data_IF_915358091330
#
_entry.id   IF_915358091330
#
_cell.length_a   1.000
_cell.length_b   1.000
_cell.length_c   1.000
_cell.angle_alpha   90.00
_cell.angle_beta   90.00
_cell.angle_gamma   90.00
#
_symmetry.space_group_name_H-M   'P 1'
#
loop_
_entity.id
_entity.type
_entity.pdbx_description
1 polymer ?
#
# COMPACT_ATOMS: atom_id res chain seq x y z
N UNK A 1 1.98 4.23 9.03
CA UNK A 1 1.06 4.07 9.15
C UNK A 1 0.19 3.15 8.19
N UNK A 2 0.28 1.47 8.29
CA UNK A 2 -0.23 0.28 6.95
C UNK A 2 -1.41 0.37 7.71
N UNK A 3 -2.16 -0.14 5.82
CA UNK A 3 -3.28 -0.37 6.40
C UNK A 3 -4.51 0.08 7.32
N UNK A 4 -4.57 2.05 7.11
CA UNK A 4 -5.31 2.60 7.69
C UNK A 4 -6.76 2.51 7.84
N UNK A 5 -7.20 2.16 6.97
CA UNK A 5 -8.44 1.67 6.91
C UNK A 5 -8.87 -0.03 7.59
N UNK A 6 -7.92 -0.68 7.51
CA UNK A 6 -8.77 -1.79 8.12
C UNK A 6 -9.57 -1.88 9.58
N UNK A 7 -9.57 -1.14 10.20
CA UNK A 7 -9.99 -1.24 11.28
C UNK A 7 -11.62 -0.94 11.23
N UNK A 8 -11.82 -0.56 10.36
CA UNK A 8 -13.21 -0.38 9.15
C UNK A 8 -13.68 -1.51 9.07
N UNK A 9 -12.87 -1.82 7.54
CA UNK A 9 -12.83 -2.79 7.14
C UNK A 9 -13.52 -3.94 7.35
N UNK A 10 -12.90 -4.53 8.55
CA UNK A 10 -13.13 -5.35 9.61
C UNK A 10 -14.30 -5.64 9.98
N UNK A 11 -15.32 -4.84 9.95
CA UNK A 11 -16.43 -4.67 10.80
C UNK A 11 -17.47 -3.93 9.63
N UNK A 12 -16.96 -3.78 8.45
CA UNK A 12 -17.95 -3.45 7.05
C UNK A 12 -19.04 -4.28 7.00
N UNK A 13 -20.21 -4.16 7.02
CA UNK A 13 -21.29 -4.94 7.04
C UNK A 13 -21.61 -6.00 8.21
N UNK A 14 -21.25 -5.96 9.10
CA UNK A 14 -21.22 -6.94 9.69
C UNK A 14 -21.95 -6.12 11.25
N UNK A 15 -21.21 -5.10 11.49
CA UNK A 15 -21.93 -4.55 12.78
C UNK A 15 -21.91 -2.63 12.67
N UNK A 16 -22.81 -2.35 12.75
CA UNK A 16 -22.60 -0.64 12.18
C UNK A 16 -22.30 -0.18 13.49
N UNK A 17 -22.99 -0.34 14.62
CA UNK A 17 -22.31 -0.06 15.87
C UNK A 17 -21.22 -0.31 16.07
N UNK A 18 -20.49 -0.89 15.82
CA UNK A 18 -18.89 -1.22 15.90
C UNK A 18 -18.08 -0.38 14.72
N UNK A 19 -18.93 -0.57 13.68
CA UNK A 19 -18.12 0.13 12.43
C UNK A 19 -18.30 1.62 12.81
N UNK A 20 -19.06 2.45 13.40
CA UNK A 20 -19.50 3.90 14.07
C UNK A 20 -18.83 4.31 14.82
N UNK A 21 -18.20 3.45 15.79
CA UNK A 21 -17.00 3.40 16.68
C UNK A 21 -16.30 2.97 16.75
N UNK A 22 -15.38 2.24 15.50
CA UNK A 22 -13.96 2.46 14.91
C UNK A 22 -13.95 3.82 14.35
N UNK A 23 -15.00 3.83 13.64
CA UNK A 23 -14.70 5.63 13.32
C UNK A 23 -14.38 6.52 13.76
N UNK A 24 -15.53 6.71 15.03
CA UNK A 24 -15.29 7.70 15.87
C UNK A 24 -13.80 7.76 16.53
N UNK A 25 -13.17 6.49 17.03
CA UNK A 25 -11.97 5.95 17.89
C UNK A 25 -11.01 6.89 16.83
N UNK A 26 -10.92 6.46 15.26
CA UNK A 26 -9.29 6.92 14.04
C UNK A 26 -9.69 8.19 14.13
N UNK A 27 -10.62 9.06 14.03
CA UNK A 27 -10.72 10.21 14.10
C UNK A 27 -10.78 10.84 14.79
N UNK A 28 -10.47 10.72 16.03
CA UNK A 28 -10.02 10.94 17.30
C UNK A 28 -8.14 11.05 17.16
N UNK A 29 -8.47 9.60 16.58
CA UNK A 29 -6.56 9.32 16.42
C UNK A 29 -6.13 10.32 15.31
N UNK A 30 -6.57 10.24 13.96
CA UNK A 30 -5.92 11.39 13.13
C UNK A 30 -5.97 12.80 13.34
N UNK A 31 -7.47 13.49 13.93
CA UNK A 31 -7.22 14.78 14.74
C UNK A 31 -5.71 15.41 15.25
N UNK A 32 -5.45 14.63 15.92
CA UNK A 32 -4.10 14.83 16.74
C UNK A 32 -2.63 15.37 15.81
N UNK A 33 -2.74 14.36 14.70
CA UNK A 33 -1.77 14.90 13.68
C UNK A 33 -2.03 16.41 13.45
N UNK A 34 -3.23 17.06 13.27
CA UNK A 34 -3.05 18.42 12.81
C UNK A 34 -2.38 19.29 13.89
N UNK A 35 -2.38 19.08 14.90
CA UNK A 35 -1.53 19.59 16.34
C UNK A 35 -0.03 19.60 16.51
N UNK A 36 0.03 18.00 15.83
CA UNK A 36 1.47 17.38 15.67
C UNK A 36 2.79 17.92 14.79
N UNK A 37 2.28 18.82 13.76
CA UNK A 37 3.04 19.09 12.70
C UNK A 37 4.65 19.34 13.19
N UNK A 38 4.68 20.09 14.23
CA UNK A 38 5.85 20.46 14.76
C UNK A 38 6.89 19.38 15.38
N UNK A 39 6.57 17.78 15.72
CA UNK A 39 7.05 16.65 16.20
C UNK A 39 6.93 15.63 15.33
N UNK A 40 6.32 15.82 14.02
CA UNK A 40 6.08 15.31 12.51
C UNK A 40 7.14 15.64 11.57
N UNK A 41 8.47 14.40 11.42
CA UNK A 41 9.00 15.13 9.95
C UNK A 41 8.57 14.47 8.38
N UNK A 42 7.63 13.04 8.83
CA UNK A 42 6.85 12.62 7.39
C UNK A 42 5.92 11.92 7.90
N UNK A 43 5.08 11.67 7.05
CA UNK A 43 3.74 10.84 7.37
C UNK A 43 3.32 9.66 5.82
N UNK A 44 3.42 8.51 6.11
CA UNK A 44 3.14 8.27 5.15
C UNK A 44 1.95 7.08 5.57
N UNK A 45 0.57 7.19 5.13
CA UNK A 45 -0.40 6.23 5.28
C UNK A 45 -0.45 5.27 3.77
N UNK A 46 -0.95 4.10 4.55
CA UNK A 46 -1.66 3.07 3.18
C UNK A 46 -2.85 2.30 3.80
N UNK A 47 -3.11 2.08 2.31
CA UNK A 47 -4.29 1.88 2.70
C UNK A 47 -5.78 1.04 1.58
N UNK A 48 -6.32 0.38 1.49
CA UNK A 48 -7.14 -0.33 0.33
C UNK A 48 -8.10 0.93 -0.04
N UNK A 49 -8.78 1.52 0.70
CA UNK A 49 -9.75 2.70 0.43
C UNK A 49 -9.48 3.60 -0.17
N UNK A 50 -9.76 4.66 -0.92
CA UNK A 50 -9.36 5.45 -1.33
C UNK A 50 -9.58 6.78 -0.38
N UNK A 51 -8.49 7.56 0.68
CA UNK A 51 -8.43 8.08 1.16
C UNK A 51 -9.90 9.49 1.35
N UNK A 52 -10.02 10.13 0.06
CA UNK A 52 -11.26 10.48 -0.10
C UNK A 52 -12.81 9.89 0.62
N UNK A 53 -12.54 8.44 0.40
CA UNK A 53 -14.03 7.85 0.96
C UNK A 53 -13.90 8.09 2.19
N UNK A 54 -12.99 7.85 3.50
CA UNK A 54 -12.58 7.63 4.53
C UNK A 54 -13.01 9.00 5.14
N UNK A 55 -14.07 9.30 5.86
CA UNK A 55 -14.68 10.72 6.90
C UNK A 55 -13.94 10.68 8.11
N UNK A 56 -13.16 9.80 8.78
CA UNK A 56 -11.97 9.62 9.36
C UNK A 56 -11.37 11.03 9.48
N UNK A 57 -10.70 11.65 7.91
CA UNK A 57 -9.49 12.37 7.79
C UNK A 57 -10.21 14.12 7.73
N UNK A 58 -11.32 14.17 8.41
CA UNK A 58 -11.77 15.66 8.07
C UNK A 58 -10.96 16.76 8.75
N UNK A 59 -10.34 15.96 9.74
CA UNK A 59 -9.12 17.11 10.46
C UNK A 59 -7.87 17.12 9.91
N UNK A 60 -7.57 16.59 9.27
CA UNK A 60 -6.01 16.33 8.95
C UNK A 60 -5.76 17.45 7.51
N UNK A 61 -5.03 18.22 7.94
CA UNK A 61 -4.01 18.95 6.86
C UNK A 61 -4.10 17.99 5.61
N UNK A 62 -4.28 18.24 4.19
CA UNK A 62 -5.18 17.80 3.21
C UNK A 62 -3.51 16.58 2.53
N UNK A 63 -3.58 15.39 2.99
CA UNK A 63 -2.69 14.20 2.70
C UNK A 63 -2.09 14.34 1.17
N UNK A 64 -1.15 14.22 0.69
CA UNK A 64 -0.76 14.49 -0.48
C UNK A 64 -1.36 12.87 -0.81
N UNK A 65 -2.27 12.47 -2.05
CA UNK A 65 -2.99 11.55 -2.88
C UNK A 65 -1.81 10.67 -3.83
N UNK A 66 -0.85 10.27 -3.78
CA UNK A 66 0.10 9.86 -4.31
C UNK A 66 -0.24 8.01 -5.25
N UNK A 67 -1.22 7.54 -4.64
CA UNK A 67 -1.69 5.88 -5.71
C UNK A 67 -1.84 6.28 -6.50
N UNK A 68 -2.00 7.15 -7.71
CA UNK A 68 -1.81 6.58 -9.13
C UNK A 68 -0.60 7.77 -9.88
N UNK A 69 0.42 8.19 -8.59
CA UNK A 69 1.11 9.23 -9.73
C UNK A 69 2.48 8.81 -9.77
N UNK A 70 2.65 8.95 -10.96
CA UNK A 70 3.71 8.13 -11.82
C UNK A 70 4.76 8.51 -11.55
N UNK A 71 4.81 9.58 -10.54
CA UNK A 71 6.30 9.33 -9.66
C UNK A 71 6.43 8.92 -8.63
N UNK A 72 5.78 7.91 -8.61
CA UNK A 72 5.69 6.61 -7.21
C UNK A 72 4.94 5.81 -7.45
N UNK A 73 5.11 5.14 -9.17
CA UNK A 73 4.69 4.13 -9.55
C UNK A 73 5.17 3.01 -8.91
N UNK A 74 7.10 2.94 -8.45
CA UNK A 74 7.52 2.01 -8.10
C UNK A 74 8.06 1.95 -6.15
N UNK A 75 6.88 3.02 -5.44
CA UNK A 75 7.16 3.33 -4.08
C UNK A 75 6.41 1.36 -3.62
N UNK A 76 5.67 1.10 -3.90
CA UNK A 76 4.85 -0.33 -3.92
C UNK A 76 5.08 -1.66 -4.68
N UNK A 77 6.47 -2.52 -4.56
CA UNK A 77 6.43 -3.04 -5.08
C UNK A 77 7.88 -3.40 -5.82
N UNK A 78 8.14 -4.67 -6.45
CA UNK A 78 9.27 -4.99 -6.86
C UNK A 78 9.68 -4.61 -8.14
N UNK A 79 10.41 -3.61 -8.98
CA UNK A 79 10.65 -4.08 -10.43
C UNK A 79 11.71 -5.05 -10.78
N UNK A 80 11.64 -4.95 -12.24
CA UNK A 80 11.97 -5.90 -12.88
C UNK A 80 13.55 -5.91 -12.79
N UNK A 81 14.19 -4.68 -12.53
CA UNK A 81 15.37 -3.81 -12.42
C UNK A 81 16.07 -4.47 -10.91
N UNK A 82 15.39 -4.29 -9.97
CA UNK A 82 14.99 -4.68 -8.35
C UNK A 82 15.44 -6.21 -8.34
N UNK A 83 14.56 -6.83 -9.33
CA UNK A 83 14.58 -8.31 -8.95
C UNK A 83 15.69 -8.69 -9.57
N UNK A 84 16.16 -8.11 -10.98
CA UNK A 84 17.81 -8.55 -11.54
C UNK A 84 18.59 -8.71 -10.47
N UNK A 85 18.84 -7.04 -9.65
CA UNK A 85 19.98 -6.67 -8.83
C UNK A 85 19.91 -7.66 -7.40
N UNK A 86 18.52 -7.89 -6.47
CA UNK A 86 18.57 -8.37 -5.19
C UNK A 86 18.16 -9.85 -5.06
N UNK A 87 17.39 -10.23 -6.15
CA UNK A 87 17.08 -11.44 -6.41
C UNK A 87 17.52 -12.24 -7.80
N UNK A 88 18.49 -12.34 -8.18
CA UNK A 88 19.33 -12.50 -9.55
C UNK A 88 19.78 -14.61 -8.76
N UNK A 89 20.64 -15.09 -7.32
CA UNK A 89 20.33 -16.15 -6.90
C UNK A 89 19.49 -16.83 -7.01
N UNK A 90 17.96 -16.23 -6.05
CA UNK A 90 16.79 -16.86 -6.19
C UNK A 90 16.13 -17.51 -7.59
N UNK A 91 16.24 -16.49 -8.59
CA UNK A 91 15.69 -16.65 -9.72
C UNK A 91 16.29 -17.54 -11.02
N UNK A 92 17.85 -17.88 -10.80
CA UNK A 92 18.94 -18.90 -10.77
C UNK A 92 18.20 -20.19 -10.74
N UNK A 93 18.26 -20.33 -8.93
CA UNK A 93 17.83 -21.36 -8.50
C UNK A 93 16.26 -21.98 -9.19
N UNK A 94 15.73 -21.15 -9.01
CA UNK A 94 14.42 -21.70 -9.88
C UNK A 94 14.45 -21.49 -10.51
N UNK A 95 14.83 -20.67 -11.96
CA UNK A 95 15.04 -21.39 -13.58
C UNK A 95 15.96 -22.93 -13.68
N UNK A 96 16.51 -23.23 -12.88
CA UNK A 96 17.27 -24.68 -12.59
C UNK A 96 16.44 -25.64 -12.22
N UNK A 97 15.15 -25.32 -11.41
CA UNK A 97 14.21 -26.19 -10.56
C UNK A 97 13.31 -26.49 -12.18
N UNK A 98 13.06 -25.27 -12.78
CA UNK A 98 11.76 -25.59 -13.44
C UNK A 98 12.58 -25.74 -14.78
N UNK A 99 13.70 -26.35 -15.36
CA UNK A 99 14.87 -26.47 -16.42
C UNK A 99 13.99 -25.16 -17.57
N UNK A 100 14.45 -24.26 -17.26
CA UNK A 100 14.38 -22.78 -18.16
C UNK A 100 15.81 -21.79 -17.88
N UNK A 101 15.55 -21.27 -18.59
CA UNK A 101 16.40 -19.33 -18.15
C UNK A 101 16.18 -18.77 -17.47
N UNK A 102 17.34 -17.85 -16.87
CA UNK A 102 16.65 -17.32 -16.06
C UNK A 102 15.47 -15.81 -16.74
N UNK A 103 16.09 -15.57 -17.74
CA UNK A 103 15.32 -14.69 -18.41
C UNK A 103 13.91 -14.92 -19.06
N UNK A 104 13.14 -16.50 -18.64
CA UNK A 104 12.15 -17.45 -19.12
C UNK A 104 11.83 -17.00 -17.54
N UNK A 105 12.40 -17.68 -16.35
CA UNK A 105 11.98 -17.22 -15.12
C UNK A 105 11.11 -16.14 -14.83
N UNK A 106 12.42 -14.92 -15.29
CA UNK A 106 11.91 -13.68 -15.08
C UNK A 106 10.33 -13.16 -15.81
N UNK A 107 10.10 -13.82 -17.01
CA UNK A 107 8.87 -13.82 -17.69
C UNK A 107 7.74 -14.41 -16.58
N UNK A 108 7.68 -15.60 -16.27
CA UNK A 108 6.93 -16.43 -15.74
C UNK A 108 7.00 -15.69 -14.02
N UNK A 109 7.38 -14.82 -13.41
CA UNK A 109 7.48 -14.50 -12.52
C UNK A 109 6.76 -12.68 -12.78
N UNK A 110 6.89 -12.07 -13.49
CA UNK A 110 6.07 -11.48 -14.24
C UNK A 110 4.74 -11.53 -14.61
N UNK A 111 4.10 -12.95 -15.33
CA UNK A 111 3.26 -13.44 -15.80
C UNK A 111 2.63 -13.84 -14.71
N UNK A 112 2.69 -14.06 -13.49
CA UNK A 112 2.06 -14.83 -11.99
C UNK A 112 1.63 -13.33 -11.16
N UNK A 113 2.54 -12.47 -11.57
CA UNK A 113 2.74 -11.28 -9.75
C UNK A 113 2.28 -10.58 -10.85
N UNK A 114 2.75 -9.85 -11.65
CA UNK A 114 2.28 -8.29 -12.38
C UNK A 114 0.75 -8.36 -12.77
N UNK A 115 0.40 -6.96 -12.43
CA UNK A 115 -1.28 -7.01 -12.45
C UNK A 115 -2.13 -6.08 -11.46
N UNK A 116 -0.92 -5.20 -9.99
CA UNK A 116 -0.98 -4.05 -10.00
C UNK A 116 -0.96 -2.77 -10.49
N UNK A 117 -2.08 -1.71 -10.86
CA UNK A 117 -2.05 -0.65 -11.26
C UNK A 117 -1.36 0.39 -10.19
N UNK A 118 -0.22 0.82 -10.65
CA UNK A 118 -0.07 1.94 -9.85
C UNK A 118 0.25 3.30 -10.47
N UNK A 119 -0.02 3.70 -11.73
CA UNK A 119 -0.07 5.02 -12.49
C UNK A 119 -1.13 4.69 -13.37
N UNK A 120 -1.61 5.73 -13.82
CA UNK A 120 -2.44 6.17 -15.18
C UNK A 120 -1.91 5.88 -16.51
#
# INVERSE_FOLDING_TARGET
IDEYDKPILDVLDTDYGLEDRHRNVLKGFYSVFKGADSHLQFVLLTGVTKFSQVSVFSGFNQPDDISMDARYETLCGITQEELRDYFSEPVRDMASVYHCTEEEMMQRLKGQYDGYHFSD
#
